data_IF_772778147602
#
_entry.id   IF_772778147602
#
_cell.length_a   1.000
_cell.length_b   1.000
_cell.length_c   1.000
_cell.angle_alpha   90.00
_cell.angle_beta   90.00
_cell.angle_gamma   90.00
#
_symmetry.space_group_name_H-M   'P 1'
#
loop_
_entity.id
_entity.type
_entity.pdbx_description
1 polymer ?
#
# COMPACT_ATOMS: atom_id res chain seq x y z
N UNK A 1 30.01 -2.47 -25.48
CA UNK A 1 28.99 -4.13 -26.13
C UNK A 1 27.93 -3.41 -25.31
N UNK A 2 26.82 -3.24 -26.43
CA UNK A 2 25.41 -3.08 -26.05
C UNK A 2 25.22 -4.68 -25.24
N UNK A 3 24.73 -4.52 -24.04
CA UNK A 3 23.79 -5.72 -23.32
C UNK A 3 22.53 -5.57 -23.82
N UNK A 4 21.89 -6.33 -24.58
CA UNK A 4 20.76 -6.33 -25.49
C UNK A 4 19.78 -6.42 -24.10
N UNK A 5 19.48 -5.57 -23.18
CA UNK A 5 17.99 -5.97 -22.03
C UNK A 5 17.00 -6.58 -22.76
N UNK A 6 16.40 -7.42 -22.60
CA UNK A 6 15.62 -8.04 -22.72
C UNK A 6 13.84 -7.76 -22.07
N UNK A 7 13.21 -7.09 -22.39
CA UNK A 7 12.38 -6.60 -22.03
C UNK A 7 10.98 -7.62 -21.65
N UNK A 8 11.13 -8.35 -20.12
CA UNK A 8 10.28 -9.55 -20.47
C UNK A 8 8.88 -8.90 -20.16
N UNK A 9 7.86 -9.94 -20.83
CA UNK A 9 6.62 -9.15 -20.56
C UNK A 9 5.35 -10.19 -20.66
N UNK A 10 4.69 -10.23 -20.06
CA UNK A 10 4.02 -11.62 -20.51
C UNK A 10 2.49 -11.12 -20.13
N UNK A 11 1.28 -11.05 -21.28
CA UNK A 11 -0.07 -11.08 -21.55
C UNK A 11 -0.99 -11.83 -20.74
N UNK A 12 -1.53 -11.11 -19.48
CA UNK A 12 -2.15 -12.22 -18.83
C UNK A 12 -3.78 -11.37 -18.27
N UNK A 13 -5.09 -12.48 -18.05
CA UNK A 13 -6.28 -12.14 -17.69
C UNK A 13 -6.28 -11.53 -16.46
N UNK A 14 -6.53 -9.97 -16.35
CA UNK A 14 -6.38 -9.65 -14.90
C UNK A 14 -7.79 -9.73 -14.27
N UNK A 15 -9.06 -9.83 -14.62
CA UNK A 15 -10.31 -10.05 -14.56
C UNK A 15 -11.17 -10.47 -15.67
N UNK A 16 -12.36 -10.55 -15.51
CA UNK A 16 -13.63 -11.24 -16.49
C UNK A 16 -15.38 -10.80 -15.55
N UNK A 17 -16.02 -11.22 -16.66
CA UNK A 17 -17.12 -10.64 -16.12
C UNK A 17 -17.83 -11.96 -15.84
N UNK A 18 -17.07 -13.09 -16.17
CA UNK A 18 -17.46 -14.79 -15.19
C UNK A 18 -17.59 -14.07 -13.53
N UNK A 19 -18.35 -15.01 -12.91
CA UNK A 19 -18.52 -15.49 -11.64
C UNK A 19 -16.97 -15.50 -11.33
N UNK A 20 -16.24 -14.73 -10.27
CA UNK A 20 -14.77 -15.06 -9.75
C UNK A 20 -15.11 -16.16 -8.55
N UNK A 21 -13.69 -16.16 -8.49
CA UNK A 21 -13.79 -17.66 -6.71
C UNK A 21 -14.23 -17.09 -5.64
N UNK A 22 -14.81 -15.83 -5.35
CA UNK A 22 -15.13 -15.29 -4.28
C UNK A 22 -16.96 -14.74 -4.66
N UNK A 23 -17.22 -15.48 -6.02
CA UNK A 23 -18.61 -15.19 -6.29
C UNK A 23 -18.86 -13.90 -6.80
N UNK A 24 -17.71 -12.84 -6.90
CA UNK A 24 -18.16 -11.35 -7.62
C UNK A 24 -18.53 -11.59 -8.74
N UNK A 25 -19.32 -10.89 -9.36
CA UNK A 25 -19.54 -10.36 -11.27
C UNK A 25 -18.63 -9.29 -11.42
N UNK A 26 -17.98 -8.78 -11.97
CA UNK A 26 -17.53 -7.34 -12.61
C UNK A 26 -18.54 -7.48 -14.05
N UNK A 27 -18.84 -6.42 -14.16
CA UNK A 27 -19.74 -5.31 -15.53
C UNK A 27 -18.57 -5.68 -16.68
N UNK A 28 -19.55 -5.64 -17.57
CA UNK A 28 -18.48 -5.30 -18.96
C UNK A 28 -17.95 -3.23 -18.75
N UNK A 29 -18.65 -2.72 -18.20
CA UNK A 29 -18.71 -1.40 -18.33
C UNK A 29 -17.57 -1.28 -17.22
N UNK A 30 -17.45 -1.88 -15.64
CA UNK A 30 -16.49 -1.56 -14.66
C UNK A 30 -15.16 -2.20 -15.43
N UNK A 31 -15.27 -3.55 -16.31
CA UNK A 31 -14.18 -4.05 -16.99
C UNK A 31 -13.36 -2.67 -18.26
N UNK A 32 -14.36 -2.08 -18.65
CA UNK A 32 -13.59 -0.99 -19.74
C UNK A 32 -13.57 0.36 -18.88
N UNK A 33 -13.95 0.41 -17.76
CA UNK A 33 -13.79 1.98 -17.14
C UNK A 33 -12.51 1.28 -16.54
N UNK A 34 -11.82 0.21 -16.25
CA UNK A 34 -10.49 0.08 -15.42
C UNK A 34 -9.19 0.35 -16.70
N UNK A 35 -9.81 0.37 -17.83
CA UNK A 35 -8.93 0.67 -18.93
C UNK A 35 -7.43 2.03 -18.78
N UNK A 36 -8.98 2.89 -18.36
CA UNK A 36 -8.23 4.13 -17.96
C UNK A 36 -6.70 4.29 -16.79
N UNK A 37 -7.28 3.56 -16.13
CA UNK A 37 -6.52 3.39 -15.20
C UNK A 37 -4.84 2.65 -15.60
N UNK A 38 -5.35 1.47 -15.95
CA UNK A 38 -4.06 0.98 -16.93
C UNK A 38 -3.15 1.43 -18.38
N UNK A 39 -3.98 1.94 -18.66
CA UNK A 39 -3.68 2.82 -20.10
C UNK A 39 -3.34 4.77 -19.76
N UNK A 40 -3.37 4.55 -18.35
CA UNK A 40 -3.60 6.29 -18.49
C UNK A 40 -1.62 6.77 -18.27
N UNK A 41 -1.55 7.78 -17.32
CA UNK A 41 -0.63 8.32 -17.22
C UNK A 41 0.42 7.89 -16.45
N UNK A 42 -0.05 7.24 -15.68
CA UNK A 42 0.81 6.12 -14.11
C UNK A 42 0.10 4.76 -14.38
N UNK A 43 0.72 4.18 -14.09
CA UNK A 43 0.77 2.73 -14.18
C UNK A 43 0.51 1.92 -12.85
N UNK A 44 -0.54 1.14 -12.61
CA UNK A 44 -0.64 0.08 -11.90
C UNK A 44 0.44 -0.61 -11.48
N UNK A 45 0.67 -0.89 -10.38
CA UNK A 45 1.78 -1.90 -10.03
C UNK A 45 1.71 -3.12 -10.16
N UNK A 46 2.77 -4.20 -10.45
CA UNK A 46 2.70 -5.10 -10.52
C UNK A 46 2.61 -6.11 -9.02
N UNK A 47 1.80 -5.98 -8.19
CA UNK A 47 2.19 -6.47 -7.11
C UNK A 47 1.91 -7.55 -6.95
N UNK A 48 2.37 -8.53 -5.24
CA UNK A 48 2.21 -9.54 -4.88
C UNK A 48 0.69 -10.06 -4.07
N UNK A 49 -0.24 -10.63 -4.45
CA UNK A 49 -1.22 -11.30 -3.45
C UNK A 49 -2.22 -10.12 -3.41
N UNK A 50 -1.84 -8.92 -3.71
CA UNK A 50 -2.35 -7.27 -3.35
C UNK A 50 -1.96 -7.50 -1.70
N UNK A 51 -0.57 -7.31 -1.55
CA UNK A 51 0.47 -7.03 -0.32
C UNK A 51 1.17 -6.05 -0.58
N UNK A 52 0.77 -4.66 0.00
CA UNK A 52 1.21 -3.93 -0.10
C UNK A 52 2.82 -3.49 0.73
N UNK A 53 3.00 -4.47 1.53
CA UNK A 53 4.24 -4.56 2.33
C UNK A 53 5.18 -5.08 1.04
N UNK A 54 5.02 -5.65 0.01
CA UNK A 54 6.42 -5.76 -0.93
C UNK A 54 6.67 -4.73 -1.87
N UNK A 55 7.78 -4.42 -2.30
CA UNK A 55 7.96 -3.55 -3.32
C UNK A 55 7.30 -4.26 -4.79
N UNK A 56 6.77 -3.50 -5.93
CA UNK A 56 6.43 -3.66 -6.98
C UNK A 56 7.68 -4.57 -7.45
N UNK A 57 6.85 -5.78 -8.35
CA UNK A 57 8.11 -6.54 -9.38
C UNK A 57 8.22 -5.71 -10.71
N UNK A 58 7.25 -4.78 -10.73
CA UNK A 58 7.13 -3.82 -12.45
C UNK A 58 5.62 -3.59 -12.43
N UNK A 59 5.21 -3.39 -13.73
CA UNK A 59 4.12 -2.20 -13.93
C UNK A 59 2.89 -2.89 -14.55
N UNK A 60 1.92 -2.67 -15.08
CA UNK A 60 0.70 -3.35 -15.75
C UNK A 60 0.55 -2.50 -16.27
N UNK A 61 0.73 -2.60 -18.07
CA UNK A 61 -0.01 -1.67 -19.01
C UNK A 61 -0.58 -2.76 -20.14
N UNK A 62 -1.25 -1.26 -21.21
CA UNK A 62 -1.55 -2.53 -22.65
C UNK A 62 -2.65 -3.31 -22.34
N UNK A 63 -3.52 -2.30 -21.09
CA UNK A 63 -4.80 -2.92 -21.09
C UNK A 63 -5.71 -2.93 -22.57
N UNK A 64 -6.31 -4.39 -22.53
CA UNK A 64 -7.70 -4.10 -23.31
C UNK A 64 -8.88 -5.43 -23.07
N UNK A 65 -10.26 -4.88 -23.31
CA UNK A 65 -11.16 -5.63 -23.05
C UNK A 65 -11.46 -6.53 -24.15
N UNK A 66 -11.39 -8.17 -24.54
CA UNK A 66 -11.42 -8.68 -25.50
C UNK A 66 -12.86 -9.75 -24.70
N UNK A 67 -13.86 -9.77 -25.78
CA UNK A 67 -14.89 -11.13 -25.44
C UNK A 67 -14.29 -12.49 -26.07
N UNK A 68 -14.60 -13.46 -25.44
CA UNK A 68 -14.76 -14.39 -25.79
C UNK A 68 -15.86 -15.35 -25.32
N UNK A 69 -16.83 -16.00 -26.10
CA UNK A 69 -17.28 -17.39 -25.99
C UNK A 69 -18.40 -16.26 -24.87
N UNK A 70 -19.07 -15.03 -25.30
CA UNK A 70 -19.67 -13.90 -24.33
C UNK A 70 -19.56 -13.51 -22.70
N UNK A 71 -18.31 -14.17 -22.93
CA UNK A 71 -17.93 -13.64 -21.19
C UNK A 71 -16.71 -12.50 -22.15
N UNK A 72 -16.37 -11.12 -20.96
CA UNK A 72 -15.57 -10.19 -21.19
C UNK A 72 -14.57 -10.18 -20.86
N UNK A 73 -13.18 -10.26 -20.73
CA UNK A 73 -12.06 -10.26 -20.29
C UNK A 73 -11.36 -9.17 -20.03
N UNK A 74 -10.52 -8.29 -19.40
CA UNK A 74 -9.84 -7.50 -18.84
C UNK A 74 -8.54 -8.11 -18.99
N UNK A 75 -7.74 -7.96 -20.27
CA UNK A 75 -6.16 -8.35 -20.34
C UNK A 75 -5.06 -7.46 -20.51
N UNK A 76 -4.02 -7.34 -20.02
CA UNK A 76 -3.09 -6.28 -20.00
C UNK A 76 -1.54 -7.04 -19.76
N UNK A 77 -0.73 -6.32 -20.18
CA UNK A 77 0.61 -6.76 -19.97
C UNK A 77 1.62 -6.48 -18.37
N UNK A 78 2.07 -7.34 -18.16
CA UNK A 78 2.62 -7.48 -16.94
C UNK A 78 4.21 -6.97 -17.06
N UNK A 79 4.81 -6.24 -17.46
CA UNK A 79 6.18 -5.44 -17.69
C UNK A 79 6.90 -5.50 -15.88
N UNK A 80 7.89 -6.66 -15.94
CA UNK A 80 8.88 -6.81 -14.97
C UNK A 80 10.36 -5.71 -15.03
N UNK A 81 10.54 -5.54 -14.03
CA UNK A 81 11.84 -4.01 -13.89
C UNK A 81 13.20 -5.22 -14.94
N UNK A 82 13.80 -4.30 -16.05
CA UNK A 82 15.25 -4.67 -16.56
C UNK A 82 16.08 -4.36 -15.86
N UNK A 83 16.27 -3.19 -15.23
CA UNK A 83 17.32 -2.85 -14.36
C UNK A 83 17.28 -3.08 -13.10
N UNK A 84 18.19 -3.32 -12.36
CA UNK A 84 18.36 -3.17 -10.68
C UNK A 84 20.06 -2.74 -10.45
N UNK A 85 20.09 -1.26 -9.80
CA UNK A 85 21.43 -0.93 -9.40
C UNK A 85 21.81 -0.97 -7.59
N UNK A 86 22.76 -1.59 -6.91
CA UNK A 86 22.97 -0.80 -6.22
C UNK A 86 23.17 0.43 -5.79
N UNK A 87 22.56 1.31 -4.90
CA UNK A 87 23.24 2.91 -4.51
C UNK A 87 23.15 2.90 -3.27
N UNK A 88 24.49 3.85 -2.70
CA UNK A 88 24.94 4.05 -1.22
C UNK A 88 24.62 5.41 -0.92
N UNK A 89 23.93 5.47 0.20
CA UNK A 89 23.68 6.84 0.37
C UNK A 89 24.72 7.70 1.16
N UNK A 90 24.77 8.92 1.03
CA UNK A 90 26.05 9.64 2.25
C UNK A 90 26.13 8.78 3.45
N UNK A 91 25.18 8.61 4.12
CA UNK A 91 25.18 7.99 5.69
C UNK A 91 25.26 6.83 5.52
N UNK A 92 26.01 5.83 4.28
CA UNK A 92 26.33 3.92 4.39
C UNK A 92 25.52 3.44 4.09
N UNK A 93 23.78 4.23 3.90
CA UNK A 93 22.73 3.03 3.75
C UNK A 93 22.96 2.73 2.71
N UNK A 94 22.56 1.09 2.20
CA UNK A 94 22.77 0.75 0.93
C UNK A 94 21.19 0.21 0.30
N UNK A 95 21.22 0.64 -0.60
CA UNK A 95 19.65 0.68 -1.23
C UNK A 95 20.18 -0.31 -2.58
N UNK A 96 18.94 -0.97 -2.83
CA UNK A 96 18.59 -0.98 -4.41
C UNK A 96 17.65 0.05 -5.20
N UNK A 97 18.07 -0.25 -6.39
CA UNK A 97 17.00 1.03 -7.28
C UNK A 97 16.81 0.08 -8.61
N UNK A 98 15.34 -0.30 -8.73
CA UNK A 98 15.04 -0.50 -9.98
C UNK A 98 13.88 -0.21 -11.13
N UNK A 99 14.60 -0.10 -12.20
CA UNK A 99 13.61 0.47 -13.31
C UNK A 99 13.51 -0.27 -14.66
N UNK A 100 12.84 0.56 -14.97
CA UNK A 100 12.70 0.56 -16.48
C UNK A 100 13.51 0.99 -17.41
N UNK A 101 14.12 0.32 -18.60
CA UNK A 101 15.02 1.23 -19.76
C UNK A 101 13.91 1.79 -20.46
N UNK A 102 13.16 1.86 -21.27
CA UNK A 102 12.22 2.64 -21.93
C UNK A 102 11.31 3.81 -21.36
N UNK A 103 10.64 3.98 -21.01
CA UNK A 103 9.84 4.77 -20.44
C UNK A 103 9.38 4.78 -19.02
N UNK A 104 9.28 5.70 -18.51
CA UNK A 104 9.43 6.26 -16.93
C UNK A 104 7.65 7.21 -16.83
N UNK A 105 7.06 5.94 -16.27
CA UNK A 105 5.64 5.99 -16.01
C UNK A 105 5.35 5.74 -14.71
N UNK A 106 5.06 7.44 -13.34
CA UNK A 106 4.90 6.89 -11.92
C UNK A 106 3.49 6.17 -11.37
N UNK A 107 3.83 5.44 -10.24
CA UNK A 107 2.77 4.70 -10.07
C UNK A 107 2.12 5.42 -9.88
N UNK A 108 0.21 4.81 -10.32
CA UNK A 108 -1.23 5.26 -9.60
C UNK A 108 -1.07 5.39 -8.08
N UNK A 109 -0.50 4.39 -7.52
CA UNK A 109 -1.07 4.45 -6.02
C UNK A 109 0.03 5.62 -5.51
N UNK A 110 1.32 6.59 -5.90
CA UNK A 110 1.46 7.61 -5.49
C UNK A 110 0.77 8.31 -5.74
N UNK A 111 -0.05 8.43 -6.55
CA UNK A 111 -0.86 9.31 -7.17
C UNK A 111 -1.42 10.15 -5.66
N UNK A 112 -0.70 11.68 -5.52
CA UNK A 112 -1.23 13.05 -4.49
C UNK A 112 -2.29 13.07 -4.59
N UNK A 113 -2.78 13.65 -3.51
CA UNK A 113 -4.19 13.48 -3.11
C UNK A 113 -4.23 14.13 -1.76
N UNK A 114 -5.06 14.98 -1.51
CA UNK A 114 -5.28 15.62 -0.28
C UNK A 114 -6.81 15.10 0.55
N UNK A 115 -6.38 14.81 1.77
CA UNK A 115 -6.98 14.06 2.63
C UNK A 115 -7.66 15.50 3.85
N UNK A 116 -8.83 15.57 3.52
CA UNK A 116 -9.78 16.69 4.34
C UNK A 116 -10.11 16.17 5.59
N UNK A 117 -10.78 15.14 5.48
CA UNK A 117 -11.37 14.55 6.46
C UNK A 117 -10.64 12.95 6.48
N UNK A 118 -10.39 13.07 8.32
CA UNK A 118 -9.18 11.30 8.47
C UNK A 118 -10.51 10.36 7.52
N UNK A 119 -9.93 8.72 7.19
CA UNK A 119 -10.38 7.90 6.54
C UNK A 119 -10.18 6.56 7.14
N UNK A 120 -11.15 5.86 7.64
CA UNK A 120 -10.38 4.89 8.12
C UNK A 120 -11.58 4.03 7.27
N UNK A 121 -10.16 2.99 6.68
CA UNK A 121 -10.56 1.27 5.72
C UNK A 121 -10.51 0.24 5.92
N UNK A 122 -11.02 -0.53 5.72
CA UNK A 122 -11.04 -2.13 5.97
C UNK A 122 -11.51 -2.74 5.11
N UNK A 123 -10.56 -3.96 5.21
CA UNK A 123 -11.23 -5.13 4.27
C UNK A 123 -12.55 -6.03 5.21
N UNK A 124 -13.55 -5.88 4.26
CA UNK A 124 -14.70 -6.82 4.88
C UNK A 124 -14.09 -8.39 4.69
N UNK A 125 -13.66 -8.72 4.21
CA UNK A 125 -13.12 -10.34 4.15
C UNK A 125 -12.34 -10.39 5.90
N UNK A 126 -11.90 -9.46 5.91
CA UNK A 126 -11.11 -9.54 7.53
C UNK A 126 -12.37 -9.67 8.69
N UNK A 127 -13.47 -9.29 8.18
CA UNK A 127 -14.76 -9.46 9.25
C UNK A 127 -15.37 -10.73 8.94
N UNK A 128 -14.74 -11.74 8.14
CA UNK A 128 -16.11 -13.26 7.55
C UNK A 128 -16.70 -12.51 6.44
N UNK A 129 -16.55 -11.59 5.55
CA UNK A 129 -16.71 -11.20 4.14
C UNK A 129 -18.11 -10.94 4.04
N UNK A 130 -18.92 -10.25 5.05
CA UNK A 130 -19.69 -9.64 5.26
C UNK A 130 -19.57 -7.75 5.05
N UNK A 131 -20.37 -7.12 3.97
CA UNK A 131 -20.40 -6.09 3.85
C UNK A 131 -21.05 -4.98 4.93
N UNK A 132 -22.11 -5.78 5.71
CA UNK A 132 -22.57 -5.42 6.59
C UNK A 132 -21.73 -5.57 8.22
N UNK A 133 -20.69 -6.26 8.31
CA UNK A 133 -19.44 -6.38 9.56
C UNK A 133 -18.72 -5.09 9.51
N UNK A 134 -18.08 -5.55 7.84
CA UNK A 134 -17.27 -3.96 7.82
C UNK A 134 -18.16 -2.41 8.18
N UNK A 135 -19.16 -2.18 7.49
CA UNK A 135 -19.90 -1.39 7.91
C UNK A 135 -20.14 -1.10 9.54
N UNK A 136 -20.74 -1.96 10.43
CA UNK A 136 -21.33 -1.78 11.13
C UNK A 136 -19.41 -1.68 12.24
N UNK A 137 -18.66 -2.61 11.77
CA UNK A 137 -17.14 -1.86 12.19
C UNK A 137 -16.76 -0.62 12.62
N UNK A 138 -16.69 0.15 11.62
CA UNK A 138 -16.71 0.92 10.63
C UNK A 138 -17.28 2.27 11.48
N UNK A 139 -18.74 2.19 11.93
CA UNK A 139 -19.98 2.83 12.19
C UNK A 139 -19.51 3.20 14.09
N UNK A 140 -19.07 1.70 14.49
CA UNK A 140 -18.50 2.15 15.84
C UNK A 140 -17.60 2.55 16.27
N UNK A 141 -16.37 2.59 15.35
CA UNK A 141 -15.41 3.52 15.44
C UNK A 141 -15.81 4.88 14.92
N UNK A 142 -16.64 5.17 14.25
CA UNK A 142 -17.11 6.94 13.96
C UNK A 142 -18.00 7.07 15.32
N UNK A 143 -18.86 6.53 15.81
CA UNK A 143 -19.77 6.76 16.98
C UNK A 143 -18.98 7.16 18.40
N UNK A 144 -17.48 6.29 18.44
CA UNK A 144 -16.88 6.47 19.56
C UNK A 144 -15.38 7.41 19.43
N UNK A 145 -15.95 8.01 18.14
CA UNK A 145 -14.75 9.21 17.80
C UNK A 145 -15.33 10.49 18.28
N UNK A 146 -14.18 11.29 18.50
CA UNK A 146 -14.49 12.76 18.73
C UNK A 146 -14.22 13.56 17.99
N UNK A 147 -13.83 12.63 17.17
CA UNK A 147 -13.41 13.62 15.61
C UNK A 147 -13.68 13.22 14.29
N UNK A 148 -14.24 13.99 13.66
CA UNK A 148 -15.04 13.84 12.11
C UNK A 148 -14.31 12.74 11.25
N UNK A 149 -14.37 11.85 11.10
CA UNK A 149 -14.04 10.87 10.38
C UNK A 149 -14.88 10.29 9.22
N UNK A 150 -14.90 9.55 8.23
CA UNK A 150 -14.94 8.99 7.27
C UNK A 150 -14.80 7.32 6.83
N UNK A 151 -15.67 6.70 7.25
CA UNK A 151 -15.86 5.42 6.92
C UNK A 151 -15.39 4.83 5.39
N UNK A 152 -14.61 4.03 5.58
CA UNK A 152 -14.31 2.94 3.66
C UNK A 152 -14.10 1.74 3.73
N UNK A 153 -14.06 0.99 2.42
CA UNK A 153 -13.81 -0.23 2.49
C UNK A 153 -12.61 -0.31 1.44
N UNK A 154 -11.93 -1.53 1.03
CA UNK A 154 -11.25 -1.95 0.45
C UNK A 154 -11.76 -3.20 -0.28
N UNK A 155 -11.50 -3.76 -1.02
CA UNK A 155 -11.22 -5.12 -0.92
C UNK A 155 -9.60 -5.54 -1.84
N UNK A 156 -9.22 -6.98 -1.47
CA UNK A 156 -7.99 -7.57 -1.84
C UNK A 156 -8.72 -8.69 -2.14
N UNK A 157 -8.47 -9.26 -3.45
CA UNK A 157 -8.83 -10.61 -4.30
C UNK A 157 -7.45 -11.76 -3.96
N UNK A 158 -7.07 -11.52 -2.28
CA UNK A 158 -6.19 -12.83 -1.77
C UNK A 158 -7.43 -14.01 -1.53
N UNK A 159 -7.24 -14.71 -1.28
CA UNK A 159 -7.68 -16.38 -1.07
C UNK A 159 -7.60 -16.30 0.66
N UNK A 160 -6.91 -15.69 1.31
CA UNK A 160 -7.29 -15.34 3.02
C UNK A 160 -6.22 -14.38 3.24
N UNK A 161 -6.98 -13.09 2.76
CA UNK A 161 -5.84 -11.82 3.37
C UNK A 161 -5.05 -12.08 4.51
N UNK A 162 -4.07 -11.25 5.11
CA UNK A 162 -3.39 -10.70 6.00
C UNK A 162 -4.57 -9.62 6.46
N UNK A 163 -4.82 -9.73 8.17
CA UNK A 163 -6.06 -8.70 8.35
C UNK A 163 -5.10 -7.16 8.24
N UNK A 164 -5.50 -6.39 7.80
CA UNK A 164 -5.68 -5.09 7.47
C UNK A 164 -6.63 -3.74 7.92
N UNK A 165 -6.05 -2.89 8.56
CA UNK A 165 -6.86 -1.40 9.15
C UNK A 165 -5.54 -0.50 8.08
N UNK A 166 -6.90 0.74 7.31
CA UNK A 166 -6.17 1.77 7.14
C UNK A 166 -6.30 3.37 7.82
N UNK A 167 -5.58 3.70 8.08
CA UNK A 167 -6.09 5.07 8.67
C UNK A 167 -5.51 6.19 8.10
N UNK A 168 -6.63 7.00 7.18
CA UNK A 168 -5.48 7.96 6.37
C UNK A 168 -5.77 9.45 7.07
N UNK A 169 -4.82 10.12 7.50
CA UNK A 169 -4.70 11.34 8.27
C UNK A 169 -4.56 12.80 7.10
N UNK A 170 -4.87 13.52 7.86
CA UNK A 170 -4.63 14.51 6.95
C UNK A 170 -3.43 15.32 6.70
N UNK A 171 -3.02 16.37 5.99
CA UNK A 171 -1.45 16.91 5.98
C UNK A 171 -1.26 17.53 7.58
N UNK A 172 -1.88 18.35 7.75
CA UNK A 172 -2.27 18.89 9.07
C UNK A 172 -1.84 17.83 10.46
N UNK A 173 -2.31 16.83 10.65
CA UNK A 173 -2.13 16.13 11.75
C UNK A 173 -0.44 15.09 11.33
N UNK A 174 -0.36 15.26 10.02
CA UNK A 174 1.28 14.84 9.97
C UNK A 174 1.99 15.64 10.60
N UNK A 175 1.76 17.10 10.16
CA UNK A 175 3.02 18.62 10.79
C UNK A 175 2.81 18.16 12.30
N UNK A 176 1.42 18.12 12.93
CA UNK A 176 1.58 18.02 14.42
C UNK A 176 2.26 16.90 14.90
N UNK A 177 2.88 15.72 14.13
CA UNK A 177 3.12 14.21 14.31
C UNK A 177 4.73 14.98 14.07
N UNK A 178 5.40 16.13 13.77
CA UNK A 178 6.76 16.59 13.25
C UNK A 178 7.22 16.35 12.18
N UNK A 179 6.28 15.76 11.39
CA UNK A 179 7.13 15.06 9.84
C UNK A 179 6.75 16.17 8.94
N UNK A 180 5.62 16.83 9.10
CA UNK A 180 5.51 17.83 8.63
C UNK A 180 6.65 18.61 7.58
N UNK A 181 6.84 19.19 6.05
CA UNK A 181 7.15 19.79 6.08
C UNK A 181 7.03 21.33 5.40
N UNK A 182 5.89 21.73 6.19
CA UNK A 182 5.19 22.77 5.80
C UNK A 182 5.65 23.44 7.21
N UNK A 183 5.35 25.07 7.51
CA UNK A 183 5.58 25.93 8.36
C UNK A 183 4.04 25.93 8.99
N UNK A 184 3.14 25.55 10.22
CA UNK A 184 2.18 26.00 10.52
C UNK A 184 1.84 27.87 10.92
N UNK A 185 1.07 27.87 11.00
CA UNK A 185 0.72 29.39 11.44
C UNK A 185 0.67 28.87 12.65
N UNK A 186 0.65 30.43 13.64
CA UNK A 186 0.50 30.56 14.62
C UNK A 186 -0.91 30.11 15.75
N UNK A 187 -1.92 30.40 14.84
CA UNK A 187 -3.60 30.57 14.82
C UNK A 187 -3.63 29.29 15.13
N UNK A 188 -3.21 28.53 14.04
CA UNK A 188 -3.67 26.70 14.03
C UNK A 188 -2.78 25.86 15.09
N UNK A 189 -1.94 26.37 15.76
CA UNK A 189 -1.24 25.64 16.38
C UNK A 189 -1.93 24.78 18.03
N UNK A 190 -2.62 25.68 18.30
CA UNK A 190 -3.79 25.45 19.83
C UNK A 190 -4.19 24.57 19.32
N UNK A 191 -5.81 24.80 18.39
CA UNK A 191 -6.31 23.81 17.72
C UNK A 191 -5.90 22.38 17.77
N UNK A 192 -4.50 22.38 16.64
CA UNK A 192 -4.07 21.66 16.68
C UNK A 192 -3.36 20.28 17.98
N UNK A 193 -3.21 20.93 18.81
CA UNK A 193 -2.90 19.93 20.20
C UNK A 193 -3.88 19.11 20.67
N UNK A 194 -5.23 19.60 20.50
CA UNK A 194 -6.33 18.98 21.30
C UNK A 194 -6.77 17.82 20.18
N UNK A 195 -6.48 18.20 18.58
CA UNK A 195 -7.08 17.09 17.78
C UNK A 195 -5.87 15.79 17.62
N UNK A 196 -4.92 16.05 18.16
CA UNK A 196 -3.47 15.55 18.40
C UNK A 196 -4.05 14.16 19.26
N UNK A 197 -4.15 14.95 20.85
CA UNK A 197 -4.94 13.79 21.32
C UNK A 197 -6.25 13.15 20.91
N UNK A 198 -6.76 13.52 20.37
CA UNK A 198 -8.34 13.02 19.92
C UNK A 198 -8.08 11.69 18.81
N UNK A 199 -6.52 11.50 17.85
CA UNK A 199 -6.25 11.28 16.93
C UNK A 199 -5.50 10.12 17.96
N UNK A 200 -4.99 10.18 18.84
CA UNK A 200 -4.26 9.04 19.84
C UNK A 200 -5.01 8.32 20.38
N UNK A 201 -6.31 8.66 20.93
CA UNK A 201 -7.83 7.58 20.82
C UNK A 201 -8.15 7.54 20.18
N UNK A 202 -8.23 7.73 18.50
CA UNK A 202 -8.92 7.18 17.58
C UNK A 202 -8.15 6.05 17.35
N UNK A 203 -6.57 6.17 17.21
CA UNK A 203 -5.42 5.38 17.04
C UNK A 203 -5.93 3.97 17.35
N UNK A 204 -5.84 4.12 18.99
CA UNK A 204 -6.09 3.20 19.74
C UNK A 204 -6.68 2.20 19.92
N UNK A 205 -7.76 3.11 19.62
CA UNK A 205 -9.46 2.30 19.65
C UNK A 205 -9.16 1.58 18.49
N UNK A 206 -9.06 1.72 16.91
CA UNK A 206 -8.83 1.30 16.09
C UNK A 206 -8.32 0.10 15.94
N UNK A 207 -7.17 0.34 16.54
CA UNK A 207 -6.32 -1.19 16.81
C UNK A 207 -6.63 -2.07 18.18
N UNK A 208 -7.20 -1.51 19.00
CA UNK A 208 -8.04 -2.73 19.45
C UNK A 208 -9.20 -3.15 19.04
N UNK A 209 -9.84 -2.62 18.74
CA UNK A 209 -11.40 -3.20 17.79
C UNK A 209 -10.32 -4.06 16.86
N UNK A 210 -9.53 -3.55 16.09
CA UNK A 210 -8.85 -4.45 14.94
C UNK A 210 -8.55 -5.97 15.51
N UNK A 211 -7.85 -5.92 16.82
CA UNK A 211 -7.14 -7.26 17.52
C UNK A 211 -8.22 -7.68 17.84
N UNK A 212 -9.24 -7.21 18.66
CA UNK A 212 -10.40 -8.28 19.02
C UNK A 212 -11.08 -9.19 17.75
N UNK A 213 -11.57 -8.20 16.44
CA UNK A 213 -12.50 -8.34 15.49
C UNK A 213 -11.92 -9.02 14.48
N UNK A 214 -10.85 -8.85 13.85
CA UNK A 214 -10.05 -9.01 12.45
C UNK A 214 -9.41 -10.13 12.76
N UNK A 215 -9.92 -11.42 11.18
CA UNK A 215 -9.74 -12.23 11.03
C UNK A 215 -8.75 -12.20 9.89
N UNK A 216 -8.05 -13.60 10.01
CA UNK A 216 -7.83 -14.46 10.50
C UNK A 216 -6.57 -14.43 12.21
N UNK A 217 -7.38 -15.18 13.30
CA UNK A 217 -6.71 -15.08 14.47
C UNK A 217 -5.39 -15.40 14.57
N UNK A 218 -4.96 -16.09 13.71
CA UNK A 218 -3.55 -16.54 13.35
C UNK A 218 -2.29 -15.88 12.75
N UNK A 219 -2.91 -14.70 12.49
CA UNK A 219 -2.18 -14.05 11.08
C UNK A 219 -1.48 -12.81 11.94
N UNK A 220 -0.46 -11.69 11.95
CA UNK A 220 -0.81 -10.78 12.14
C UNK A 220 -1.17 -9.66 11.57
N UNK A 221 -1.58 -8.05 12.13
CA UNK A 221 -2.43 -7.44 11.57
C UNK A 221 -1.31 -6.55 10.75
N UNK A 222 -1.95 -5.66 9.97
CA UNK A 222 -1.43 -4.88 9.24
C UNK A 222 -1.93 -3.62 9.67
N UNK A 223 -1.60 -2.73 10.91
CA UNK A 223 -1.92 -1.40 11.01
C UNK A 223 -0.88 -0.38 9.86
N UNK A 224 -1.88 -0.25 9.26
CA UNK A 224 -1.09 1.02 8.15
C UNK A 224 -1.44 2.82 8.53
N UNK A 225 -0.70 3.57 8.84
CA UNK A 225 -1.31 4.95 8.72
C UNK A 225 -0.90 5.51 7.15
N UNK A 226 -1.81 6.37 6.71
CA UNK A 226 -1.19 6.88 5.80
C UNK A 226 -1.28 8.54 5.63
N UNK A 227 -0.19 9.22 5.50
CA UNK A 227 0.11 11.01 5.30
C UNK A 227 0.29 11.72 4.30
N UNK A 228 -0.28 12.59 4.03
CA UNK A 228 -0.03 13.32 3.02
C UNK A 228 0.88 14.36 3.23
N UNK A 229 2.35 14.16 2.77
CA UNK A 229 3.63 15.14 3.16
C UNK A 229 4.08 15.50 1.69
N UNK A 230 3.68 16.51 1.69
CA UNK A 230 4.49 17.91 0.52
C UNK A 230 4.57 17.03 -1.14
N UNK A 231 3.60 16.97 -1.45
CA UNK A 231 2.87 16.03 -2.80
C UNK A 231 3.38 14.91 -2.72
N UNK A 232 4.16 14.15 -1.99
CA UNK A 232 4.07 12.63 -1.47
C UNK A 232 3.11 11.76 -0.78
N UNK A 233 2.96 10.18 -0.90
CA UNK A 233 2.27 10.06 0.12
C UNK A 233 3.38 9.14 1.21
N UNK A 234 2.91 9.59 2.35
CA UNK A 234 3.86 8.33 3.80
C UNK A 234 2.90 7.27 4.18
N UNK A 235 3.31 6.11 4.19
CA UNK A 235 2.21 5.31 4.43
C UNK A 235 3.85 4.61 5.46
N UNK A 236 2.82 4.44 6.95
CA UNK A 236 3.58 4.20 8.05
C UNK A 236 3.19 2.69 8.65
N UNK A 237 3.87 0.86 8.26
CA UNK A 237 2.93 -0.04 8.52
C UNK A 237 3.80 -0.82 10.08
N UNK A 238 2.93 -1.48 10.82
CA UNK A 238 3.17 -2.05 11.71
C UNK A 238 2.48 -3.32 11.92
N UNK A 239 3.39 -4.22 12.27
CA UNK A 239 2.45 -5.58 11.40
C UNK A 239 2.53 -6.25 12.83
N UNK A 240 2.01 -7.24 13.07
CA UNK A 240 1.25 -7.16 15.06
C UNK A 240 0.20 -7.81 15.07
N UNK A 241 0.22 -8.40 16.29
CA UNK A 241 -1.18 -8.46 17.16
C UNK A 241 -1.04 -8.11 18.49
N UNK A 242 0.30 -7.46 19.22
CA UNK A 242 0.01 -6.98 20.60
C UNK A 242 -0.10 -5.67 20.02
N UNK A 243 -1.38 -5.47 20.76
CA UNK A 243 -1.57 -3.67 20.44
C UNK A 243 -0.92 -2.71 21.19
N UNK A 244 0.09 -2.94 22.12
CA UNK A 244 0.56 -2.00 22.68
C UNK A 244 1.72 -1.67 21.84
N UNK A 245 2.49 -2.88 21.30
CA UNK A 245 3.68 -2.32 20.03
C UNK A 245 3.18 -1.47 18.94
N UNK A 246 1.50 -1.87 19.00
CA UNK A 246 1.29 -0.83 17.53
C UNK A 246 0.67 0.07 18.10
N UNK A 247 0.05 0.67 19.29
CA UNK A 247 -0.03 1.89 19.93
C UNK A 247 1.21 2.99 20.00
N UNK A 248 2.52 2.25 20.39
CA UNK A 248 3.79 3.00 20.60
C UNK A 248 4.05 3.43 19.62
N UNK A 249 4.09 2.66 18.50
CA UNK A 249 4.57 2.88 17.23
C UNK A 249 4.48 4.28 16.84
N UNK A 250 3.39 4.67 17.26
CA UNK A 250 2.47 5.57 16.04
C UNK A 250 2.46 7.27 17.10
N UNK A 251 3.41 7.15 18.48
CA UNK A 251 3.76 8.10 19.28
C UNK A 251 4.86 9.16 18.44
N UNK A 252 4.31 10.05 18.96
CA UNK A 252 5.14 11.49 18.22
C UNK A 252 6.69 11.45 17.92
N UNK A 253 7.19 10.85 19.77
CA UNK A 253 8.12 11.09 19.76
C UNK A 253 9.22 9.87 18.98
N UNK A 254 8.31 8.93 18.52
CA UNK A 254 8.79 7.91 17.54
C UNK A 254 9.12 8.34 16.00
N UNK A 255 7.76 8.70 15.87
CA UNK A 255 7.46 9.25 14.34
C UNK A 255 8.11 10.74 13.90
N UNK A 256 8.21 11.41 14.87
CA UNK A 256 9.35 12.60 14.25
C UNK A 256 10.77 12.84 14.25
N UNK A 257 11.37 11.36 14.53
CA UNK A 257 12.33 11.41 13.92
C UNK A 257 12.79 10.97 12.45
N UNK A 258 11.84 10.83 12.03
CA UNK A 258 11.46 10.19 10.64
C UNK A 258 11.57 11.51 9.21
N UNK A 259 11.29 13.05 10.22
CA UNK A 259 11.30 14.12 9.59
C UNK A 259 12.52 14.04 8.65
N UNK A 260 13.58 14.00 8.99
CA UNK A 260 14.62 14.22 8.22
C UNK A 260 14.98 13.49 7.10
N UNK A 261 15.14 12.09 7.08
CA UNK A 261 14.60 11.13 6.12
C UNK A 261 13.55 10.98 5.35
N UNK A 262 12.23 11.42 5.27
CA UNK A 262 11.68 11.65 4.67
C UNK A 262 11.47 13.13 3.69
N UNK A 263 12.54 14.02 4.64
CA UNK A 263 12.61 15.25 3.60
C UNK A 263 13.89 14.74 2.41
N UNK A 264 14.62 13.85 2.93
CA UNK A 264 15.90 13.17 1.76
C UNK A 264 15.02 12.97 0.36
N UNK A 265 14.17 11.95 1.05
CA UNK A 265 13.31 11.06 0.08
C UNK A 265 13.07 11.73 -1.00
N UNK A 266 12.10 12.64 -0.38
CA UNK A 266 11.41 13.84 -1.48
C UNK A 266 12.84 14.22 -2.18
N UNK A 267 13.42 15.21 -1.32
CA UNK A 267 14.24 16.21 -2.03
C UNK A 267 15.21 15.63 -2.96
N UNK A 268 15.38 14.19 -2.72
CA UNK A 268 16.76 13.63 -3.17
C UNK A 268 16.73 12.52 -4.25
N UNK A 269 15.50 11.97 -3.92
CA UNK A 269 15.45 10.50 -4.99
C UNK A 269 13.65 10.53 -5.68
N UNK A 270 13.45 11.68 -5.22
CA UNK A 270 11.81 12.17 -5.96
C UNK A 270 10.44 11.15 -5.66
N UNK A 271 10.79 10.77 -4.33
CA UNK A 271 9.85 10.12 -3.95
C UNK A 271 8.20 11.12 -4.39
N UNK A 272 7.76 10.04 -4.91
CA UNK A 272 5.81 10.51 -4.37
C UNK A 272 5.31 9.52 -3.58
N UNK A 273 5.96 8.38 -3.11
CA UNK A 273 5.69 7.82 -2.10
C UNK A 273 6.24 7.23 -1.22
N UNK A 274 6.40 6.83 -0.13
CA UNK A 274 7.29 6.41 1.23
C UNK A 274 6.76 5.52 2.13
N UNK A 275 7.24 4.34 1.64
CA UNK A 275 7.00 3.36 3.02
C UNK A 275 7.81 2.83 4.20
N UNK A 276 7.53 3.18 5.44
CA UNK A 276 8.30 2.59 6.03
C UNK A 276 7.70 1.24 7.46
N UNK A 277 8.47 0.56 7.78
CA UNK A 277 7.75 -0.35 8.98
C UNK A 277 8.35 -0.25 9.97
N UNK A 278 7.51 -0.68 10.95
CA UNK A 278 8.18 -0.75 12.65
C UNK A 278 8.67 -2.13 12.30
N UNK A 279 9.94 -1.97 13.28
CA UNK A 279 10.44 -3.20 13.35
C UNK A 279 10.50 -3.40 14.69
N UNK A 280 11.28 -4.73 14.86
CA UNK A 280 11.66 -5.59 15.71
C UNK A 280 12.25 -4.73 17.12
N UNK A 281 13.31 -4.31 16.68
CA UNK A 281 14.31 -3.19 17.01
C UNK A 281 13.24 -1.66 17.80
N UNK A 282 11.99 -1.67 17.87
CA UNK A 282 11.26 -0.77 17.97
C UNK A 282 11.36 0.88 17.41
N UNK A 283 11.55 0.48 15.56
CA UNK A 283 12.27 1.74 14.68
C UNK A 283 11.66 1.62 13.80
N UNK A 284 11.02 2.42 12.94
CA UNK A 284 10.57 2.50 11.87
C UNK A 284 12.16 2.40 10.76
N UNK A 285 11.79 1.55 10.06
CA UNK A 285 13.30 1.43 9.06
C UNK A 285 12.34 1.84 7.28
N UNK A 286 12.93 2.42 6.70
CA UNK A 286 12.51 2.02 5.20
C UNK A 286 12.71 1.18 4.65
N UNK A 287 11.19 0.73 3.93
CA UNK A 287 11.10 -0.37 3.10
C UNK A 287 11.24 -0.17 1.71
N UNK A 288 10.40 0.80 1.03
CA UNK A 288 10.67 0.95 -0.23
C UNK A 288 9.99 2.49 -0.33
N UNK A 289 10.48 3.50 -1.46
CA UNK A 289 10.20 4.53 -2.23
C UNK A 289 9.20 4.29 -3.83
N UNK A 290 8.31 4.89 -4.17
CA UNK A 290 8.16 4.86 -4.89
C UNK A 290 8.45 6.42 -5.61
N UNK A 291 8.98 6.74 -7.06
CA UNK A 291 9.74 7.90 -7.34
C UNK A 291 8.27 8.36 -8.68
N UNK A 292 8.63 9.84 -8.70
CA UNK A 292 7.85 10.62 -9.84
C UNK A 292 8.48 9.96 -11.36
N UNK A 293 9.47 9.30 -11.71
CA UNK A 293 9.97 8.63 -12.55
C UNK A 293 9.86 7.36 -12.81
N UNK A 294 8.85 6.39 -11.73
CA UNK A 294 8.69 5.02 -11.99
C UNK A 294 9.42 4.17 -11.47
N UNK A 295 10.84 4.82 -11.04
CA UNK A 295 11.37 4.14 -10.16
C UNK A 295 10.87 3.30 -8.84
N UNK A 296 11.30 1.94 -8.51
CA UNK A 296 11.75 1.39 -7.02
C UNK A 296 12.76 1.44 -6.30
N UNK A 297 12.68 2.30 -5.22
CA UNK A 297 14.24 2.58 -4.76
C UNK A 297 13.59 1.76 -3.47
N UNK A 298 14.32 0.68 -2.44
CA UNK A 298 13.97 0.22 -1.43
C UNK A 298 15.41 -1.15 -0.85
N UNK A 299 15.62 -1.04 0.62
CA UNK A 299 16.39 -2.15 1.04
C UNK A 299 16.85 -3.31 0.39
N UNK A 300 18.17 -3.92 0.58
CA UNK A 300 18.05 -5.11 -0.16
C UNK A 300 17.06 -5.93 0.65
N UNK A 301 16.75 -6.18 2.45
CA UNK A 301 15.77 -6.87 2.78
C UNK A 301 14.49 -6.88 2.30
N UNK A 302 13.38 -5.65 1.61
CA UNK A 302 12.39 -5.66 1.64
C UNK A 302 12.00 -6.35 -0.16
N UNK A 303 13.28 -6.33 -0.91
CA UNK A 303 13.57 -6.71 -2.45
C UNK A 303 13.26 -8.55 -2.16
N UNK A 304 14.68 -8.82 -1.15
CA UNK A 304 14.40 -10.33 -0.66
C UNK A 304 13.72 -11.00 -0.40
N UNK A 305 12.75 -10.00 0.20
CA UNK A 305 11.56 -10.90 1.06
C UNK A 305 10.66 -10.97 0.09
N UNK A 306 10.28 -9.76 -0.74
CA UNK A 306 9.77 -9.86 -2.04
C UNK A 306 9.66 -11.38 -2.78
N UNK A 307 11.29 -11.04 -3.31
CA UNK A 307 11.12 -12.23 -4.12
C UNK A 307 11.14 -13.73 -3.68
N UNK A 308 11.73 -13.93 -2.23
CA UNK A 308 11.46 -15.16 -1.62
C UNK A 308 9.80 -15.74 -1.77
N UNK A 309 8.44 -14.41 -1.71
CA UNK A 309 7.87 -14.82 -0.91
C UNK A 309 7.31 -15.11 -2.71
N UNK A 310 7.46 -14.19 -3.63
CA UNK A 310 6.84 -14.95 -4.90
C UNK A 310 7.75 -16.35 -5.75
N UNK A 311 8.89 -16.51 -5.07
CA UNK A 311 9.38 -17.95 -5.85
C UNK A 311 8.58 -18.81 -5.01
N UNK A 312 7.77 -18.92 -3.67
CA UNK A 312 6.92 -19.53 -3.29
C UNK A 312 5.32 -19.64 -3.73
N UNK A 313 5.04 -18.94 -4.25
CA UNK A 313 3.56 -18.87 -5.44
C UNK A 313 4.25 -19.71 -6.09
N UNK A 314 5.30 -19.69 -7.07
CA UNK A 314 5.42 -20.13 -8.27
C UNK A 314 5.47 -21.52 -8.13
N UNK A 315 6.34 -22.00 -7.33
CA UNK A 315 6.66 -23.36 -6.36
C UNK A 315 4.98 -23.74 -6.01
N UNK A 316 4.30 -23.41 -5.42
CA UNK A 316 2.86 -23.96 -4.93
C UNK A 316 1.98 -23.63 -6.30
N UNK A 317 1.62 -23.10 -7.17
CA UNK A 317 1.20 -22.98 -8.53
C UNK A 317 1.43 -24.26 -9.18
N UNK A 318 2.99 -24.47 -9.35
CA UNK A 318 3.72 -25.68 -10.39
C UNK A 318 3.18 -26.54 -9.80
N UNK A 319 3.02 -27.06 -8.25
CA UNK A 319 2.63 -28.32 -7.29
C UNK A 319 1.36 -28.70 -7.62
N UNK A 320 0.45 -27.36 -8.28
CA UNK A 320 -0.95 -27.13 -7.63
C UNK A 320 -1.42 -28.08 -9.42
N UNK A 321 -0.70 -27.68 -10.52
CA UNK A 321 -0.37 -28.00 -11.86
C UNK A 321 -0.89 -29.14 -12.00
N UNK A 322 0.68 -29.91 -11.60
CA UNK A 322 0.95 -31.52 -11.02
C UNK A 322 0.26 -32.41 -10.90
N UNK A 323 -1.13 -31.60 -9.52
CA UNK A 323 -2.06 -32.49 -9.11
C UNK A 323 -2.97 -32.94 -10.01
N UNK A 324 -3.53 -31.68 -10.46
CA UNK A 324 -4.69 -31.33 -11.37
C UNK A 324 -4.36 -31.69 -12.64
N UNK A 325 -3.36 -32.16 -13.16
CA UNK A 325 -3.10 -33.18 -14.47
C UNK A 325 -2.55 -34.60 -14.15
N UNK A 326 -2.80 -35.45 -12.83
CA UNK A 326 -2.13 -36.42 -12.89
C UNK A 326 -3.93 -36.77 -11.96
#
# INVERSE_FOLDING_TARGET
MDEKKVKYSERYVLSSSNVDKHGHIITQQALESSLKFINGKRKPRLGLDHNRTFPPLGRINNGEVIEKDGIYYLVADQEFFETSKNITLHNGLELIEMSFSDENFPFTESEFELIETIEIQIDPINLGGSFENGQNFLNELKNESELEIKGSEFIRKSEIPDPEIIIKLTEIIGIALGIGLRKIPEKMAESIGEDLAKVYKLISKSIQKSVNELNPKNKPIHFVVEIPIKKAKLELIVTTRNPDVAINAFRKEIIENLKSEIKFSINKLNAEKIQYFFNEDNKWEMNYILASDGKVIGTKKSFKKRDDYFQKMVEEQKKNEKKNNA
#
